data_IF_161993366953
#
_entry.id   IF_161993366953
#
_cell.length_a   1.000
_cell.length_b   1.000
_cell.length_c   1.000
_cell.angle_alpha   90.00
_cell.angle_beta   90.00
_cell.angle_gamma   90.00
#
_symmetry.space_group_name_H-M   'P 1'
#
loop_
_entity.id
_entity.type
_entity.pdbx_description
1 polymer ?
#
# COMPACT_ATOMS: atom_id res chain seq x y z
N UNK A 1 26.32 -0.68 -1.82
CA UNK A 1 26.84 -0.52 -2.99
C UNK A 1 26.03 0.60 -3.70
N UNK A 2 26.25 1.05 -4.01
CA UNK A 2 25.19 2.21 -5.07
C UNK A 2 24.34 1.46 -5.75
N UNK A 3 24.13 0.15 -6.57
CA UNK A 3 23.38 -0.40 -7.23
C UNK A 3 22.75 -1.21 -6.54
N UNK A 4 22.98 -1.69 -5.03
CA UNK A 4 21.97 -2.31 -4.36
C UNK A 4 20.36 -2.17 -4.35
N UNK A 5 20.09 -0.37 -3.74
CA UNK A 5 18.80 -0.46 -3.95
C UNK A 5 18.09 -0.91 -5.48
N UNK A 6 18.57 -0.82 -6.75
CA UNK A 6 18.27 -1.37 -7.81
C UNK A 6 17.73 -2.93 -7.83
N UNK A 7 18.86 -3.26 -7.48
CA UNK A 7 18.52 -5.03 -7.79
C UNK A 7 16.97 -5.38 -6.61
N UNK A 8 17.34 -4.74 -5.49
CA UNK A 8 16.06 -5.32 -4.50
C UNK A 8 15.00 -4.29 -5.37
N UNK A 9 14.86 -2.64 -5.60
CA UNK A 9 13.86 -2.78 -6.37
C UNK A 9 13.09 -3.44 -7.73
N UNK A 10 14.16 -3.71 -8.62
CA UNK A 10 13.51 -5.03 -9.76
C UNK A 10 13.58 -6.55 -9.11
N UNK A 11 13.91 -6.90 -8.07
CA UNK A 11 13.32 -8.23 -7.45
C UNK A 11 11.96 -7.65 -6.68
N UNK A 12 12.09 -6.82 -6.18
CA UNK A 12 10.59 -6.68 -5.85
C UNK A 12 9.22 -6.63 -7.10
N UNK A 13 9.67 -5.27 -8.18
CA UNK A 13 8.56 -4.95 -8.98
C UNK A 13 8.66 -6.10 -10.07
N UNK A 14 9.56 -7.01 -10.28
CA UNK A 14 9.47 -8.18 -11.11
C UNK A 14 8.84 -9.70 -10.80
N UNK A 15 8.42 -9.98 -9.91
CA UNK A 15 7.80 -10.98 -8.50
C UNK A 15 6.87 -11.07 -9.63
N UNK A 16 6.55 -12.18 -9.65
CA UNK A 16 4.86 -13.08 -10.42
C UNK A 16 4.33 -13.71 -8.87
N UNK A 17 4.84 -13.32 -8.09
CA UNK A 17 4.06 -14.25 -6.90
C UNK A 17 2.67 -13.13 -5.83
N UNK A 18 3.05 -11.98 -6.21
CA UNK A 18 2.02 -11.42 -5.29
C UNK A 18 1.87 -9.91 -6.46
N UNK A 19 0.79 -9.48 -5.74
CA UNK A 19 0.45 -8.23 -7.10
C UNK A 19 1.80 -6.60 -7.10
N UNK A 20 1.91 -6.48 -8.11
CA UNK A 20 3.08 -5.36 -7.60
C UNK A 20 2.49 -4.08 -7.98
N UNK A 21 1.72 -3.77 -8.59
CA UNK A 21 1.10 -2.46 -8.67
C UNK A 21 0.80 -1.56 -7.51
N UNK A 22 0.50 -1.97 -6.18
CA UNK A 22 0.36 -1.10 -4.95
C UNK A 22 2.35 -0.71 -4.55
N UNK A 23 2.73 -1.68 -4.66
CA UNK A 23 4.39 -1.40 -4.44
C UNK A 23 4.68 -0.44 -5.35
N UNK A 24 4.34 -0.22 -6.29
CA UNK A 24 5.25 0.87 -7.42
C UNK A 24 5.47 1.91 -6.59
N UNK A 25 4.93 2.96 -6.44
CA UNK A 25 5.17 4.08 -5.45
C UNK A 25 5.86 3.89 -4.98
N UNK A 26 5.61 3.26 -3.07
CA UNK A 26 6.57 3.09 -2.22
C UNK A 26 8.18 2.72 -3.03
N UNK A 27 8.04 1.37 -4.01
CA UNK A 27 9.42 1.09 -4.17
C UNK A 27 10.41 2.22 -5.04
N UNK A 28 9.37 3.06 -5.92
CA UNK A 28 10.28 3.96 -6.54
C UNK A 28 11.06 5.43 -5.66
N UNK A 29 10.23 5.28 -4.62
CA UNK A 29 10.30 6.46 -3.90
C UNK A 29 11.85 6.20 -2.55
N UNK A 30 11.67 5.14 -2.02
CA UNK A 30 12.56 4.09 -1.57
C UNK A 30 14.18 4.28 -2.31
N UNK A 31 13.72 4.01 -3.67
CA UNK A 31 14.80 4.22 -4.71
C UNK A 31 15.26 5.17 -4.92
N UNK A 32 14.98 6.35 -4.87
CA UNK A 32 14.90 7.42 -5.07
C UNK A 32 15.88 8.45 -3.48
N UNK A 33 14.72 7.88 -2.41
CA UNK A 33 15.87 8.04 -1.17
C UNK A 33 16.74 7.01 -0.61
N UNK A 34 17.22 6.25 -1.76
CA UNK A 34 18.47 5.73 -1.49
C UNK A 34 19.57 6.49 -2.01
N UNK A 35 19.32 7.20 -2.94
CA UNK A 35 19.68 7.97 -4.05
C UNK A 35 20.46 9.22 -2.76
N UNK A 36 20.14 10.24 -2.33
CA UNK A 36 20.31 10.80 -1.15
C UNK A 36 22.03 10.72 -0.62
N UNK A 37 22.61 11.49 -0.48
CA UNK A 37 24.02 11.91 -0.28
C UNK A 37 24.47 11.29 1.32
N UNK A 38 25.67 10.69 1.48
CA UNK A 38 26.07 10.42 2.57
C UNK A 38 27.39 11.09 2.87
N UNK A 39 27.55 11.52 3.81
CA UNK A 39 28.49 12.30 4.39
C UNK A 39 30.04 11.91 3.62
N UNK A 40 29.89 10.09 4.17
CA UNK A 40 31.21 9.60 3.14
C UNK A 40 31.20 9.66 2.00
N UNK A 41 30.69 9.83 1.10
CA UNK A 41 30.29 9.83 -0.72
C UNK A 41 31.54 10.35 -0.97
N UNK A 42 32.05 10.04 -1.89
CA UNK A 42 33.30 10.65 -2.80
C UNK A 42 32.66 11.48 -3.92
N UNK A 43 33.33 12.62 -3.92
CA UNK A 43 32.79 12.98 -5.53
C UNK A 43 32.02 12.33 -6.89
N UNK A 44 33.00 11.36 -6.82
CA UNK A 44 32.15 10.37 -8.29
C UNK A 44 30.96 9.68 -7.64
N UNK A 45 30.91 9.29 -6.31
CA UNK A 45 29.54 8.58 -6.08
C UNK A 45 28.50 9.86 -6.07
N UNK A 46 28.52 10.85 -5.50
CA UNK A 46 27.54 12.10 -5.62
C UNK A 46 27.22 12.33 -7.20
N UNK A 47 28.03 12.40 -8.20
CA UNK A 47 27.79 12.18 -9.77
C UNK A 47 27.09 10.87 -9.97
N UNK A 48 27.29 10.37 -9.85
CA UNK A 48 26.74 9.18 -10.18
C UNK A 48 24.95 9.22 -9.78
N UNK A 49 25.20 9.22 -8.25
CA UNK A 49 23.64 9.69 -7.79
C UNK A 49 22.90 10.53 -8.40
N UNK A 50 23.44 11.92 -8.93
CA UNK A 50 22.74 12.86 -9.08
C UNK A 50 22.42 12.54 -10.97
N UNK A 51 22.86 12.24 -11.86
CA UNK A 51 22.65 11.09 -12.88
C UNK A 51 21.64 10.18 -12.79
N UNK A 52 21.70 9.13 -12.08
CA UNK A 52 20.34 8.04 -11.38
C UNK A 52 19.07 8.88 -10.80
N UNK A 53 19.99 9.71 -9.98
CA UNK A 53 18.34 10.48 -9.53
C UNK A 53 17.38 11.23 -10.88
N UNK A 54 18.38 12.07 -11.65
CA UNK A 54 17.58 12.64 -12.52
C UNK A 54 16.94 11.22 -13.65
N UNK A 55 17.54 10.42 -14.16
CA UNK A 55 16.94 9.40 -15.09
C UNK A 55 15.63 8.62 -14.13
N UNK A 56 15.82 7.97 -13.10
CA UNK A 56 14.46 8.11 -12.52
C UNK A 56 13.40 8.72 -12.52
N UNK A 57 13.56 10.04 -11.85
CA UNK A 57 12.37 10.96 -11.79
C UNK A 57 11.75 10.95 -13.46
N UNK A 58 12.85 11.71 -14.29
CA UNK A 58 12.43 11.28 -16.08
C UNK A 58 11.55 10.10 -16.47
N UNK A 59 11.55 8.97 -15.78
CA UNK A 59 11.72 7.72 -16.22
C UNK A 59 10.33 7.36 -15.54
N UNK A 60 9.64 7.94 -14.05
CA UNK A 60 8.77 7.40 -13.48
C UNK A 60 7.57 8.56 -12.89
N UNK A 61 7.98 9.60 -13.76
CA UNK A 61 6.93 11.10 -13.60
C UNK A 61 5.77 11.12 -13.91
N UNK A 62 5.34 9.85 -15.54
CA UNK A 62 3.67 9.91 -15.13
C UNK A 62 3.33 8.83 -14.48
N UNK A 63 4.00 7.89 -13.94
CA UNK A 63 3.09 7.05 -13.03
C UNK A 63 2.89 7.80 -11.45
N UNK A 64 3.40 8.43 -11.41
CA UNK A 64 2.97 9.37 -9.94
C UNK A 64 1.57 10.17 -10.30
N UNK A 65 1.07 10.01 -11.85
CA UNK A 65 -0.26 11.05 -12.63
C UNK A 65 -1.35 9.72 -12.59
N UNK A 66 -0.46 8.28 -12.77
CA UNK A 66 -1.43 7.75 -13.17
C UNK A 66 -2.69 7.41 -11.70
N UNK A 67 -4.15 7.29 -12.21
CA UNK A 67 -5.07 7.28 -11.31
C UNK A 67 -4.92 5.80 -10.57
N UNK A 68 -5.01 4.86 -11.36
CA UNK A 68 -4.42 3.01 -10.56
C UNK A 68 -3.45 2.80 -10.34
N UNK A 69 -2.17 3.20 -10.47
CA UNK A 69 -1.50 2.88 -9.79
C UNK A 69 -1.67 3.53 -8.28
N UNK A 70 -1.51 5.00 -8.33
CA UNK A 70 -1.78 5.94 -7.07
C UNK A 70 -2.35 5.21 -6.23
N UNK A 71 -4.34 5.38 -6.60
CA UNK A 71 -5.64 4.55 -5.81
C UNK A 71 -4.88 2.91 -4.99
N UNK A 72 -4.38 2.39 -5.99
CA UNK A 72 -4.08 0.70 -5.59
C UNK A 72 -2.63 0.89 -4.65
N UNK A 73 -1.61 2.04 -4.51
CA UNK A 73 -0.65 2.15 -3.29
C UNK A 73 -1.37 2.66 -2.62
N UNK A 74 -2.42 3.89 -2.29
CA UNK A 74 -2.63 4.41 -1.34
C UNK A 74 -3.80 3.63 -0.34
N UNK A 75 -4.27 2.60 -1.47
CA UNK A 75 -5.54 1.74 -0.32
C UNK A 75 -4.65 0.16 -0.03
N UNK A 76 -2.98 -0.12 -0.49
CA UNK A 76 -2.33 -1.16 0.49
C UNK A 76 -2.19 -0.90 2.15
N UNK A 77 -2.31 -1.92 3.03
CA UNK A 77 -2.55 -1.76 3.86
C UNK A 77 -1.10 -1.72 5.09
N UNK A 78 -0.01 -2.06 3.79
CA UNK A 78 1.29 -2.28 4.20
C UNK A 78 1.98 -0.82 4.72
N UNK A 79 1.23 0.27 4.21
CA UNK A 79 1.74 1.51 4.11
C UNK A 79 0.68 2.71 4.61
N UNK A 80 1.09 3.15 6.47
CA UNK A 80 0.83 3.87 7.01
C UNK A 80 0.58 5.11 7.04
N UNK A 81 2.03 6.14 6.56
CA UNK A 81 2.61 7.18 6.28
C UNK A 81 2.21 7.89 5.23
N UNK A 82 2.00 6.92 4.12
CA UNK A 82 2.09 7.80 2.41
C UNK A 82 2.68 8.15 1.94
N UNK A 83 4.36 8.28 2.98
CA UNK A 83 5.54 8.81 2.59
C UNK A 83 5.75 9.08 1.26
N UNK A 84 5.07 8.15 0.41
CA UNK A 84 5.80 8.09 -1.10
C UNK A 84 4.83 8.89 -2.01
N UNK A 85 3.90 9.87 -1.30
CA UNK A 85 2.98 10.63 -1.77
C UNK A 85 3.55 11.84 -1.69
N UNK A 86 4.14 12.46 -2.41
CA UNK A 86 4.59 13.69 -2.86
C UNK A 86 3.80 15.20 -2.62
N UNK A 87 4.20 16.51 -2.15
CA UNK A 87 3.06 17.58 -1.78
C UNK A 87 2.28 17.65 -2.97
N UNK A 88 3.03 17.66 -4.14
CA UNK A 88 2.21 18.06 -5.29
C UNK A 88 1.34 17.25 -5.69
N UNK A 89 1.27 15.88 -5.58
CA UNK A 89 0.16 14.78 -5.57
C UNK A 89 -0.94 15.00 -4.68
N UNK A 90 -0.93 15.59 -3.63
CA UNK A 90 -2.17 16.08 -2.80
C UNK A 90 -3.21 16.90 -3.17
N UNK A 91 -3.27 17.24 -4.09
CA UNK A 91 -4.47 18.55 -5.35
C UNK A 91 -5.17 17.35 -5.90
N UNK A 92 -4.42 15.78 -6.40
CA UNK A 92 -5.21 15.00 -6.57
C UNK A 92 -5.98 13.72 -5.22
N UNK A 93 -5.10 13.98 -4.36
CA UNK A 93 -5.86 13.14 -3.32
C UNK A 93 -7.00 13.91 -2.68
N UNK A 94 -7.36 14.88 -2.97
CA UNK A 94 -9.08 14.92 -2.39
C UNK A 94 -10.01 14.08 -3.26
N UNK A 95 -9.72 13.13 -4.44
CA UNK A 95 -10.81 12.55 -5.18
C UNK A 95 -10.34 11.11 -3.93
N UNK A 96 -9.24 10.49 -3.84
CA UNK A 96 -8.31 9.35 -2.87
C UNK A 96 -8.69 9.37 -1.94
N UNK A 97 -8.64 10.93 -0.82
CA UNK A 97 -9.24 11.04 0.15
C UNK A 97 -10.77 10.71 0.57
N UNK A 98 -11.43 11.35 -0.95
CA UNK A 98 -12.89 11.17 -0.86
C UNK A 98 -13.07 9.64 -0.80
N UNK A 99 -12.72 8.56 -1.55
CA UNK A 99 -12.44 7.69 -1.66
C UNK A 99 -12.30 6.42 -0.44
N UNK A 100 -11.00 7.21 0.14
CA UNK A 100 -10.43 6.36 1.55
C UNK A 100 -11.34 6.84 2.53
N UNK A 101 -11.95 7.73 2.68
CA UNK A 101 -13.14 8.20 3.56
C UNK A 101 -13.90 7.74 3.67
N UNK A 102 -14.80 7.34 2.07
CA UNK A 102 -15.93 6.37 1.57
C UNK A 102 -15.89 5.22 2.11
N UNK A 103 -14.74 4.49 2.30
CA UNK A 103 -14.14 3.20 2.85
C UNK A 103 -14.09 2.85 4.40
N UNK A 104 -13.91 3.69 4.90
CA UNK A 104 -13.47 4.16 6.23
C UNK A 104 -15.23 3.96 6.99
N UNK A 105 -16.11 5.29 6.08
CA UNK A 105 -17.08 4.84 6.60
C UNK A 105 -17.97 3.84 6.35
N UNK A 106 -17.53 3.43 5.25
CA UNK A 106 -17.62 1.64 5.11
C UNK A 106 -17.41 0.82 6.05
N UNK A 107 -16.20 0.89 6.61
CA UNK A 107 -16.24 -0.10 8.01
C UNK A 107 -16.39 0.42 8.51
N UNK A 108 -16.81 1.77 9.16
CA UNK A 108 -17.93 1.84 10.45
C UNK A 108 -19.28 1.34 10.76
N UNK A 109 -19.55 1.08 9.13
CA UNK A 109 -20.91 1.18 9.14
C UNK A 109 -21.11 -0.80 9.12
N UNK A 110 -20.42 -1.33 8.90
CA UNK A 110 -20.40 -2.94 8.96
C UNK A 110 -20.03 -3.09 10.48
N UNK A 111 -19.00 -2.93 10.97
CA UNK A 111 -18.96 -3.12 12.77
C UNK A 111 -20.05 -2.31 13.27
N UNK A 112 -20.86 -1.26 12.78
CA UNK A 112 -22.20 -0.87 13.93
C UNK A 112 -23.14 -2.21 13.02
N UNK A 113 -23.25 -2.24 12.32
CA UNK A 113 -24.21 -3.65 11.63
C UNK A 113 -23.84 -5.18 12.47
N UNK A 114 -22.59 -5.21 12.43
CA UNK A 114 -22.55 -6.73 13.02
C UNK A 114 -22.27 -6.25 14.81
N UNK A 115 -22.59 -5.34 15.27
CA UNK A 115 -22.10 -4.64 16.96
C UNK A 115 -24.30 -4.82 16.82
N UNK A 116 -24.93 -4.03 16.08
CA UNK A 116 -26.21 -4.35 16.42
C UNK A 116 -26.35 -5.38 16.21
N UNK A 117 -25.87 -6.54 14.91
CA UNK A 117 -26.79 -8.29 15.44
C UNK A 117 -26.30 -8.79 16.73
N UNK A 118 -25.36 -8.48 16.95
CA UNK A 118 -24.27 -9.12 18.06
C UNK A 118 -25.52 -8.57 19.26
N UNK A 119 -26.24 -7.36 19.65
CA UNK A 119 -27.13 -6.81 20.70
C UNK A 119 -28.41 -7.24 20.30
N UNK A 120 -28.59 -7.74 19.01
CA UNK A 120 -30.04 -8.01 18.65
C UNK A 120 -30.06 -9.92 19.08
N UNK A 121 -29.36 -10.27 19.24
CA UNK A 121 -29.19 -11.59 19.30
C UNK A 121 -28.86 -11.94 21.10
N UNK A 122 -28.40 -10.97 21.75
CA UNK A 122 -27.95 -10.79 23.21
C UNK A 122 -29.43 -10.44 23.62
N UNK A 123 -30.09 -9.14 23.44
CA UNK A 123 -31.74 -8.61 23.50
C UNK A 123 -33.00 -9.74 23.13
N UNK A 124 -32.89 -10.61 22.03
CA UNK A 124 -33.57 -11.35 21.21
C UNK A 124 -33.35 -12.95 21.96
N UNK A 125 -31.94 -13.23 22.24
CA UNK A 125 -31.92 -14.46 22.64
C UNK A 125 -31.87 -15.91 21.51
N UNK A 126 -30.98 -15.32 20.52
CA UNK A 126 -30.53 -16.70 19.46
C UNK A 126 -29.97 -17.08 20.27
N UNK A 127 -29.44 -17.94 21.23
CA UNK A 127 -28.64 -19.31 21.76
C UNK A 127 -29.09 -20.47 21.10
N UNK A 128 -28.62 -20.16 19.80
CA UNK A 128 -28.73 -21.59 18.87
C UNK A 128 -27.77 -22.43 19.85
N UNK A 129 -28.11 -23.19 20.96
CA UNK A 129 -27.06 -24.53 21.33
C UNK A 129 -26.91 -25.28 20.48
N UNK A 130 -25.68 -25.14 20.03
CA UNK A 130 -24.70 -26.42 19.33
C UNK A 130 -24.60 -27.58 20.30
N UNK A 131 -25.90 -28.02 20.05
CA UNK A 131 -25.52 -29.93 20.52
C UNK A 131 -25.19 -30.35 19.42
N UNK A 132 -23.99 -30.55 19.54
CA UNK A 132 -22.93 -31.86 19.18
C UNK A 132 -23.14 -33.03 19.47
N UNK A 133 -24.57 -33.67 17.88
CA UNK A 133 -24.71 -34.91 17.57
C UNK A 133 -25.01 -35.17 16.46
N UNK A 134 -24.40 -35.96 15.92
CA UNK A 134 -24.00 -37.20 14.90
C UNK A 134 -23.23 -36.54 13.46
N UNK A 135 -21.92 -36.71 13.02
CA UNK A 135 -21.65 -37.00 12.36
C UNK A 135 -21.42 -38.48 11.95
N UNK A 136 -22.70 -38.88 10.85
CA UNK A 136 -22.62 -40.23 10.10
C UNK A 136 -22.11 -39.91 8.93
N UNK A 137 -20.59 -40.93 9.00
CA UNK A 137 -20.28 -40.90 7.48
C UNK A 137 -21.03 -42.54 6.69
N UNK A 138 -21.56 -41.76 5.08
CA UNK A 138 -21.68 -43.25 4.52
C UNK A 138 -20.48 -43.66 4.17
N UNK A 139 -20.56 -45.02 3.76
CA UNK A 139 -19.37 -45.74 3.13
C UNK A 139 -18.42 -45.09 1.70
#
# INVERSE_FOLDING_TARGET
SILEPFEAATRKLASDSSPTIPIILPVITTLITSLEYRDADSSFQKKVKDNLHLIIQKRFEELYQDKLILLCSVLDPRWKDFSFLNRSLYQSHNETLVVLNQLQAFDARNLAYLLLEEQFNILFGNTSTVSQSNVQQPE
#
